data_IF_014849190012
#
_entry.id   IF_014849190012
#
_cell.length_a   1.000
_cell.length_b   1.000
_cell.length_c   1.000
_cell.angle_alpha   90.00
_cell.angle_beta   90.00
_cell.angle_gamma   90.00
#
_symmetry.space_group_name_H-M   'P 1'
#
loop_
_entity.id
_entity.type
_entity.pdbx_description
1 polymer ?
#
# COMPACT_ATOMS: atom_id res chain seq x y z
N UNK A 1 8.19 -18.71 8.29
CA UNK A 1 9.38 -18.48 6.86
C UNK A 1 9.22 -16.44 6.52
N UNK A 2 10.31 -15.91 6.58
CA UNK A 2 10.43 -14.45 6.08
C UNK A 2 11.09 -14.59 4.67
N UNK A 3 9.58 -14.23 3.69
CA UNK A 3 9.80 -14.12 2.49
C UNK A 3 10.67 -13.62 2.10
N UNK A 4 11.74 -13.93 1.12
CA UNK A 4 12.98 -13.60 0.94
C UNK A 4 12.88 -12.06 0.31
N UNK A 5 13.32 -11.02 1.08
CA UNK A 5 13.42 -9.81 0.22
C UNK A 5 14.09 -9.45 -0.73
N UNK A 6 12.73 -9.16 -1.85
CA UNK A 6 12.73 -8.52 -2.97
C UNK A 6 13.75 -7.48 -3.51
N UNK A 7 14.63 -7.64 -4.07
CA UNK A 7 15.63 -6.47 -4.86
C UNK A 7 14.84 -5.34 -4.00
N UNK A 8 15.80 -3.93 -3.49
CA UNK A 8 15.32 -3.07 -2.88
C UNK A 8 15.68 -2.30 -4.84
N UNK A 9 14.46 -2.05 -5.32
CA UNK A 9 14.36 -1.35 -6.58
C UNK A 9 13.40 -0.38 -6.80
N UNK A 10 13.62 0.57 -7.54
CA UNK A 10 12.15 1.12 -8.15
C UNK A 10 11.30 -0.11 -8.98
N UNK A 11 9.93 0.00 -8.40
CA UNK A 11 8.86 -0.93 -8.92
C UNK A 11 8.29 -2.46 -8.33
N UNK A 12 9.51 -1.89 -6.95
CA UNK A 12 9.36 -3.32 -5.56
C UNK A 12 8.30 -2.42 -4.73
N UNK A 13 8.12 -1.56 -4.51
CA UNK A 13 7.60 -1.22 -3.40
C UNK A 13 5.83 -1.16 -3.47
N UNK A 14 5.89 -1.81 -2.21
CA UNK A 14 4.48 -2.04 -2.21
C UNK A 14 2.97 -1.32 -1.74
N UNK A 15 3.69 0.13 -0.99
CA UNK A 15 2.94 1.79 -0.70
C UNK A 15 3.88 2.61 -0.82
N UNK A 16 3.33 3.34 -1.53
CA UNK A 16 3.93 4.81 -1.37
C UNK A 16 3.57 5.70 -0.26
N UNK A 17 4.22 6.51 0.65
CA UNK A 17 4.13 7.43 1.58
C UNK A 17 4.84 8.87 1.28
N UNK A 18 3.62 9.95 0.75
CA UNK A 18 3.97 11.21 0.26
C UNK A 18 3.24 12.08 1.80
N UNK A 19 4.49 12.31 2.20
CA UNK A 19 4.51 13.26 3.70
C UNK A 19 3.99 14.75 3.56
N UNK A 20 4.79 15.51 2.15
CA UNK A 20 4.68 16.78 1.59
C UNK A 20 4.68 16.96 -0.33
N UNK A 21 4.15 18.15 -0.33
CA UNK A 21 3.43 19.12 0.16
C UNK A 21 1.39 18.37 0.43
N UNK A 22 1.45 17.11 -0.41
CA UNK A 22 0.46 16.96 -0.91
C UNK A 22 0.37 15.17 -0.06
N UNK A 23 -0.07 15.46 1.41
CA UNK A 23 -0.03 14.02 1.78
C UNK A 23 -0.97 13.02 1.19
N UNK A 24 -0.32 11.97 1.32
CA UNK A 24 -1.12 10.82 0.54
C UNK A 24 -0.27 9.47 0.85
N UNK A 25 -0.87 8.58 1.16
CA UNK A 25 -0.51 6.90 1.48
C UNK A 25 -1.58 6.09 0.64
N UNK A 26 -0.97 5.21 -0.41
CA UNK A 26 -1.25 4.67 -1.45
C UNK A 26 -0.70 3.36 -1.78
N UNK A 27 -1.55 2.21 -1.26
CA UNK A 27 -1.28 0.97 -1.11
C UNK A 27 -1.43 0.56 -2.79
N UNK A 28 0.17 0.06 -3.47
CA UNK A 28 0.18 -0.31 -4.84
C UNK A 28 -0.65 -1.60 -5.06
N UNK A 29 -0.78 -2.73 -4.41
CA UNK A 29 -1.29 -3.76 -4.63
C UNK A 29 -2.52 -4.01 -4.65
N UNK A 30 -3.55 -2.73 -3.19
CA UNK A 30 -5.11 -3.29 -3.55
C UNK A 30 -5.40 -1.52 -3.60
N UNK A 31 -4.87 -0.72 -4.37
CA UNK A 31 -5.16 0.35 -4.66
C UNK A 31 -6.10 1.54 -3.19
N UNK A 32 -6.15 0.88 -2.17
CA UNK A 32 -6.47 1.63 -1.11
C UNK A 32 -5.62 2.96 -0.74
N UNK A 33 -6.19 4.52 -0.77
CA UNK A 33 -5.48 5.43 -0.38
C UNK A 33 -6.08 5.78 1.02
N UNK A 34 -5.23 7.02 1.42
CA UNK A 34 -5.41 7.06 3.22
C UNK A 34 -5.00 8.59 2.86
N UNK A 35 -5.61 10.03 2.98
CA UNK A 35 -4.60 11.07 3.59
C UNK A 35 -4.67 11.41 4.84
N UNK A 36 -4.42 10.82 5.37
CA UNK A 36 -4.06 10.98 6.73
C UNK A 36 -2.57 10.20 6.85
N UNK A 37 -1.56 10.31 6.51
CA UNK A 37 -0.35 9.57 6.83
C UNK A 37 0.34 9.74 8.27
N UNK A 38 -0.29 10.71 9.13
CA UNK A 38 -0.17 10.87 10.38
C UNK A 38 -0.74 9.61 11.61
N UNK A 39 -1.56 9.35 10.82
CA UNK A 39 -2.80 8.06 11.44
C UNK A 39 -2.08 6.51 11.10
N UNK A 40 -1.82 6.75 9.81
CA UNK A 40 -1.03 5.35 9.71
C UNK A 40 0.25 5.18 9.80
N UNK A 41 0.75 6.19 10.41
CA UNK A 41 2.33 5.95 10.70
C UNK A 41 2.24 5.68 11.84
N UNK A 42 0.95 6.04 13.16
CA UNK A 42 0.81 5.73 14.27
C UNK A 42 -0.32 4.94 14.59
N UNK A 43 -0.71 3.59 13.41
CA UNK A 43 -0.39 2.45 13.43
C UNK A 43 -2.35 2.10 12.92
N UNK A 44 -2.82 2.81 12.37
CA UNK A 44 -4.26 2.84 11.48
C UNK A 44 -3.95 2.00 10.41
N UNK A 45 -3.79 0.64 10.53
CA UNK A 45 -2.92 0.18 9.05
C UNK A 45 -4.14 -0.81 8.97
N UNK A 46 -5.33 -1.32 9.37
CA UNK A 46 -6.28 -2.04 9.77
C UNK A 46 -7.30 -2.29 8.03
N UNK A 47 -7.76 -0.93 7.47
CA UNK A 47 -7.84 -0.77 6.17
C UNK A 47 -6.66 -1.33 4.84
N UNK A 48 -5.15 -1.65 5.27
CA UNK A 48 -4.91 -1.83 4.30
C UNK A 48 -4.55 -3.32 4.28
N UNK A 49 -4.70 -3.77 5.77
CA UNK A 49 -4.60 -5.05 6.09
C UNK A 49 -5.94 -5.60 5.61
N UNK A 50 -6.80 -5.58 6.10
CA UNK A 50 -8.40 -5.91 5.38
C UNK A 50 -8.30 -6.25 3.78
N UNK A 51 -7.79 -4.99 3.30
CA UNK A 51 -7.96 -5.05 1.41
C UNK A 51 -7.00 -6.06 1.22
N UNK A 52 -5.63 -6.25 1.80
CA UNK A 52 -4.64 -7.52 1.46
C UNK A 52 -5.14 -8.49 1.62
N UNK A 53 -5.98 -8.40 2.70
CA UNK A 53 -6.47 -10.24 2.90
C UNK A 53 -8.22 -10.32 2.28
N UNK A 54 -8.17 -9.82 1.85
CA UNK A 54 -9.79 -9.37 1.13
C UNK A 54 -9.13 -10.11 -0.74
N UNK A 55 -8.04 -9.33 -0.89
CA UNK A 55 -8.08 -9.63 -2.60
C UNK A 55 -7.04 -11.35 -2.53
N UNK A 56 -6.42 -11.73 -1.47
CA UNK A 56 -5.60 -13.00 -1.55
C UNK A 56 -7.21 -13.80 -1.27
N UNK A 57 -7.91 -13.55 -0.60
CA UNK A 57 -8.99 -14.61 -0.40
C UNK A 57 -9.97 -14.64 -1.46
N UNK A 58 -10.41 -13.54 -2.37
CA UNK A 58 -11.00 -13.57 -3.29
C UNK A 58 -9.89 -13.66 -4.69
N UNK A 59 -8.87 -13.33 -5.00
CA UNK A 59 -7.87 -13.24 -6.23
C UNK A 59 -8.35 -12.89 -6.84
N UNK A 60 -8.96 -11.28 -6.95
CA UNK A 60 -9.14 -10.63 -7.89
C UNK A 60 -7.79 -9.59 -7.57
N UNK A 61 -7.57 -9.29 -8.57
CA UNK A 61 -5.82 -8.35 -9.40
C UNK A 61 -6.99 -7.25 -9.61
N UNK A 62 -6.67 -6.02 -8.77
CA UNK A 62 -6.96 -4.84 -9.29
C UNK A 62 -5.81 -4.44 -9.85
N UNK A 63 -6.28 -3.55 -11.13
CA UNK A 63 -4.99 -2.47 -11.76
C UNK A 63 -5.07 -1.22 -10.92
N UNK A 64 -3.78 -1.12 -10.10
CA UNK A 64 -3.41 0.13 -9.42
C UNK A 64 -2.75 0.87 -10.54
N UNK A 65 -3.14 1.78 -10.99
CA UNK A 65 -2.48 2.77 -11.81
C UNK A 65 -1.51 3.56 -11.42
N UNK A 66 -0.38 3.23 -11.88
CA UNK A 66 0.63 4.81 -11.03
C UNK A 66 0.38 6.19 -11.83
N UNK A 67 0.10 7.28 -10.44
CA UNK A 67 0.05 8.30 -10.98
C UNK A 67 1.48 9.09 -11.58
N UNK A 68 1.54 9.30 -12.69
CA UNK A 68 2.39 9.72 -13.23
C UNK A 68 3.09 11.05 -12.73
#
# INVERSE_FOLDING_TARGET
EYSSKTEIGWGHQIRSYVLQPYQLVKDLRTGVTSTSPGDVLDGDLDVFMAAALSQRVTGEKIAVEDVD
#
